data_IF_714718257778
#
_entry.id   IF_714718257778
#
_cell.length_a   1.000
_cell.length_b   1.000
_cell.length_c   1.000
_cell.angle_alpha   90.00
_cell.angle_beta   90.00
_cell.angle_gamma   90.00
#
_symmetry.space_group_name_H-M   'P 1'
#
loop_
_entity.id
_entity.type
_entity.pdbx_description
1 polymer ?
#
# COMPACT_ATOMS: atom_id res chain seq x y z
N UNK A 1 -11.99 -8.82 -4.99
CA UNK A 1 -10.86 -8.72 -4.76
C UNK A 1 -11.29 -7.77 -3.00
N UNK A 2 -10.72 -8.42 -2.15
CA UNK A 2 -10.65 -7.17 -1.00
C UNK A 2 -9.34 -6.39 -1.32
N UNK A 3 -10.19 -5.15 -1.18
CA UNK A 3 -8.82 -4.34 -1.11
C UNK A 3 -8.77 -3.58 0.33
N UNK A 4 -7.97 -3.96 1.46
CA UNK A 4 -7.35 -2.72 2.40
C UNK A 4 -6.57 -1.55 2.76
N UNK A 5 -6.48 -0.50 3.26
CA UNK A 5 -6.00 0.71 2.78
C UNK A 5 -5.47 0.57 4.52
N UNK A 6 -4.14 1.21 4.44
CA UNK A 6 -3.47 1.58 5.75
C UNK A 6 -2.84 2.92 5.26
N UNK A 7 -3.28 3.67 6.38
CA UNK A 7 -2.28 5.16 6.66
C UNK A 7 -2.24 5.78 8.18
N UNK A 8 -1.16 6.36 7.93
CA UNK A 8 -0.48 6.18 9.79
C UNK A 8 -1.76 7.36 10.25
N UNK A 9 -2.53 8.40 9.35
CA UNK A 9 -2.82 9.50 10.24
C UNK A 9 -4.86 8.91 10.62
N UNK A 10 -5.04 9.19 11.47
CA UNK A 10 -6.44 8.93 11.90
C UNK A 10 -7.36 9.85 10.51
N UNK A 11 -6.95 11.18 10.50
CA UNK A 11 -7.78 11.45 9.13
C UNK A 11 -7.83 10.96 7.92
N UNK A 12 -6.48 10.39 7.72
CA UNK A 12 -6.30 9.47 6.45
C UNK A 12 -7.12 8.49 5.90
N UNK A 13 -7.29 7.60 7.04
CA UNK A 13 -8.18 6.50 7.44
C UNK A 13 -9.29 6.81 7.23
N UNK A 14 -9.81 7.90 8.24
CA UNK A 14 -11.41 8.72 7.85
C UNK A 14 -11.92 9.07 6.26
N UNK A 15 -10.80 9.55 5.56
CA UNK A 15 -11.15 10.17 4.35
C UNK A 15 -11.00 8.83 3.61
N UNK A 16 -10.19 8.18 3.59
CA UNK A 16 -10.16 6.79 2.97
C UNK A 16 -11.53 6.19 2.97
N UNK A 17 -11.96 5.88 4.13
CA UNK A 17 -13.21 5.30 4.28
C UNK A 17 -14.46 6.12 3.63
N UNK A 18 -13.93 7.42 4.07
CA UNK A 18 -15.19 8.51 3.12
C UNK A 18 -14.89 8.30 1.32
N UNK A 19 -14.57 7.94 1.25
CA UNK A 19 -13.71 8.05 -0.33
C UNK A 19 -14.65 6.54 -1.07
N UNK A 20 -14.82 5.83 -0.45
CA UNK A 20 -15.37 4.62 -0.52
C UNK A 20 -14.37 3.42 -1.86
N UNK A 21 -13.21 3.98 -1.81
CA UNK A 21 -11.98 3.86 -2.57
C UNK A 21 -11.47 2.15 -2.21
N UNK A 22 -11.56 1.67 -0.58
CA UNK A 22 -11.22 0.63 -0.45
C UNK A 22 -12.32 -0.02 0.41
N UNK A 23 -12.36 -1.63 0.75
CA UNK A 23 -13.13 -2.10 1.59
C UNK A 23 -12.92 -1.82 2.92
N UNK A 24 -11.70 -1.86 3.67
CA UNK A 24 -11.41 -1.62 5.00
C UNK A 24 -10.35 -0.81 4.95
N UNK A 25 -10.07 0.16 6.03
CA UNK A 25 -8.68 1.19 5.88
C UNK A 25 -8.62 1.21 7.70
N UNK A 26 -7.19 0.55 8.28
CA UNK A 26 -6.84 0.74 9.50
C UNK A 26 -5.52 1.80 9.39
N UNK A 27 -5.84 2.28 10.80
CA UNK A 27 -4.17 3.15 11.28
C UNK A 27 -2.97 2.59 11.54
N UNK A 28 -1.47 2.55 10.99
CA UNK A 28 -1.01 1.67 11.49
C UNK A 28 0.74 2.86 10.88
N UNK A 29 1.38 2.84 11.71
CA UNK A 29 3.13 2.87 11.37
C UNK A 29 3.62 2.03 10.39
N UNK A 30 3.78 2.08 9.35
CA UNK A 30 4.49 1.83 8.03
C UNK A 30 5.96 1.10 8.69
N UNK A 31 6.69 1.54 9.56
CA UNK A 31 7.88 1.28 10.39
C UNK A 31 7.19 0.17 11.51
N UNK A 32 6.17 -0.03 11.79
CA UNK A 32 6.20 -1.09 12.76
C UNK A 32 5.67 -2.69 11.95
N UNK A 33 6.28 -3.64 11.58
CA UNK A 33 6.29 -4.33 10.50
C UNK A 33 4.78 -5.68 11.34
N UNK A 34 4.92 -5.91 12.33
CA UNK A 34 4.35 -6.96 13.52
C UNK A 34 3.00 -6.18 13.18
N UNK A 35 2.89 -4.91 13.91
CA UNK A 35 1.97 -4.15 13.84
C UNK A 35 0.38 -4.39 12.72
N UNK A 36 1.47 -3.63 11.50
CA UNK A 36 1.00 -3.77 10.06
C UNK A 36 0.44 -5.39 9.85
N UNK A 37 0.88 -6.26 9.95
CA UNK A 37 0.48 -7.84 9.80
C UNK A 37 -0.57 -8.13 10.79
N UNK A 38 -0.85 -7.70 12.08
CA UNK A 38 -1.80 -8.34 12.85
C UNK A 38 -3.03 -7.59 12.05
N UNK A 39 -3.18 -6.27 11.99
CA UNK A 39 -4.45 -5.87 11.53
C UNK A 39 -4.42 -5.98 10.29
N UNK A 40 -3.60 -6.34 9.09
CA UNK A 40 -4.08 -6.33 8.27
C UNK A 40 -4.92 -8.06 7.71
N UNK A 41 -4.26 -8.93 8.75
CA UNK A 41 -4.74 -10.00 8.83
C UNK A 41 -5.94 -10.37 9.22
N UNK A 42 -6.31 -9.30 10.51
CA UNK A 42 -7.58 -9.40 11.20
C UNK A 42 -8.45 -8.75 10.64
N UNK A 43 -8.08 -7.78 9.30
CA UNK A 43 -8.97 -7.20 8.39
C UNK A 43 -9.45 -7.82 7.02
N UNK A 44 -8.40 -9.22 6.59
CA UNK A 44 -9.05 -10.35 6.07
C UNK A 44 -9.25 -11.85 6.25
N UNK A 45 -9.88 -12.08 7.32
CA UNK A 45 -10.11 -12.91 8.08
C UNK A 45 -9.31 -14.15 8.30
N UNK A 46 -8.18 -13.24 9.01
CA UNK A 46 -6.57 -14.36 9.36
C UNK A 46 -5.79 -14.43 7.90
N UNK A 47 -6.18 -14.10 6.83
CA UNK A 47 -5.96 -14.59 5.68
C UNK A 47 -4.71 -13.55 5.03
N UNK A 48 -3.77 -13.93 4.64
CA UNK A 48 -2.15 -12.98 3.91
C UNK A 48 -3.09 -12.64 2.43
N UNK A 49 -2.36 -11.71 1.60
CA UNK A 49 -3.17 -10.94 0.59
C UNK A 49 -2.18 -11.48 -0.65
N UNK A 50 -2.75 -10.98 -2.04
CA UNK A 50 -2.27 -12.03 -3.07
C UNK A 50 -1.18 -10.76 -3.21
N UNK A 51 -1.48 -9.13 -3.09
CA UNK A 51 -0.62 -8.11 -3.53
C UNK A 51 -0.35 -7.57 -2.27
N UNK A 52 0.75 -6.81 -2.13
CA UNK A 52 0.51 -5.63 -1.52
C UNK A 52 1.55 -4.22 -2.24
N UNK A 53 0.99 -3.43 -2.15
CA UNK A 53 1.02 -2.69 -2.67
C UNK A 53 2.12 -0.94 -1.89
N UNK A 54 3.45 -0.81 -1.98
CA UNK A 54 4.07 0.10 -1.03
C UNK A 54 4.16 1.57 -1.08
N UNK A 55 3.34 2.31 -0.59
CA UNK A 55 3.23 3.77 -1.42
C UNK A 55 3.68 4.63 -0.41
N UNK A 56 4.39 4.07 0.49
CA UNK A 56 4.97 5.06 1.85
C UNK A 56 6.48 5.45 1.66
N UNK A 57 6.28 6.66 1.92
CA UNK A 57 7.15 7.88 1.72
C UNK A 57 8.69 7.72 2.35
N UNK A 58 8.37 7.05 3.47
CA UNK A 58 9.11 6.77 5.37
C UNK A 58 10.26 5.99 5.00
N UNK A 59 11.52 5.53 5.70
CA UNK A 59 11.95 4.65 5.91
C UNK A 59 11.84 3.40 6.55
N UNK A 60 11.99 1.97 6.34
CA UNK A 60 12.17 0.61 7.04
C UNK A 60 10.58 0.25 7.08
N UNK A 61 9.69 0.54 6.29
CA UNK A 61 8.49 0.12 5.56
C UNK A 61 8.57 -1.25 4.48
N UNK A 62 9.32 -2.37 4.28
CA UNK A 62 9.82 -2.94 3.67
C UNK A 62 9.24 -4.25 3.94
N UNK A 63 9.28 -4.43 5.50
CA UNK A 63 8.78 -5.55 6.11
C UNK A 63 7.68 -5.42 6.36
N UNK A 64 6.82 -3.85 6.64
CA UNK A 64 5.21 -4.44 6.58
C UNK A 64 4.76 -4.38 5.59
N UNK A 65 5.15 -3.94 4.09
CA UNK A 65 4.62 -4.61 2.66
C UNK A 65 4.68 -6.24 2.52
N UNK A 66 6.12 -6.65 2.85
CA UNK A 66 6.66 -8.06 2.76
C UNK A 66 5.55 -9.19 3.53
N UNK A 67 5.47 -8.94 5.21
CA UNK A 67 4.97 -9.27 5.61
C UNK A 67 3.42 -10.04 5.57
N UNK A 68 2.68 -9.53 5.12
CA UNK A 68 1.09 -9.80 5.29
C UNK A 68 0.81 -10.31 3.69
N UNK A 69 1.90 -10.94 2.97
CA UNK A 69 1.40 -11.43 1.43
C UNK A 69 2.01 -12.27 1.57
N UNK A 70 0.98 -13.64 0.61
CA UNK A 70 1.62 -15.10 1.19
C UNK A 70 2.31 -15.09 0.25
N UNK A 71 2.82 -16.65 0.48
CA UNK A 71 4.02 -17.22 -0.46
C UNK A 71 3.30 -17.39 -2.28
N UNK A 72 4.14 -16.81 -2.95
CA UNK A 72 3.87 -16.69 -4.64
C UNK A 72 3.30 -15.78 -4.47
N UNK A 73 2.86 -14.40 -3.67
CA UNK A 73 1.84 -13.42 -3.82
C UNK A 73 3.39 -12.62 -4.57
N UNK A 74 2.63 -11.05 -4.55
CA UNK A 74 3.40 -9.78 -5.32
C UNK A 74 4.06 -8.40 -4.49
N UNK A 75 4.43 -8.35 -3.76
CA UNK A 75 5.11 -7.01 -3.42
C UNK A 75 5.38 -5.72 -4.52
N UNK A 76 4.59 -4.74 -4.57
CA UNK A 76 5.05 -3.91 -5.43
C UNK A 76 5.69 -2.36 -4.60
N UNK A 77 6.90 -1.99 -4.95
CA UNK A 77 7.47 -0.99 -4.25
C UNK A 77 7.59 0.08 -5.21
N UNK A 78 6.63 0.88 -4.73
CA UNK A 78 6.43 2.15 -5.52
C UNK A 78 7.48 3.43 -4.83
N UNK A 79 7.23 3.27 -3.17
CA UNK A 79 8.32 4.70 -2.72
C UNK A 79 9.51 4.48 -3.06
N UNK A 80 9.87 5.93 -3.07
CA UNK A 80 11.35 5.61 -3.40
C UNK A 80 12.34 5.89 -1.99
N UNK A 81 11.94 6.08 -0.93
CA UNK A 81 12.19 5.66 0.12
C UNK A 81 12.28 3.75 0.80
N UNK A 82 12.29 2.73 -0.35
CA UNK A 82 12.27 1.79 -0.21
C UNK A 82 13.96 1.23 -0.31
N UNK A 83 14.23 0.61 0.16
CA UNK A 83 16.13 -0.07 0.69
C UNK A 83 15.85 -1.64 -0.07
N UNK A 84 15.89 -1.77 -1.19
CA UNK A 84 16.21 -3.06 -2.23
C UNK A 84 16.85 -4.48 -1.09
N UNK A 85 17.82 -3.49 -0.86
CA UNK A 85 18.77 -4.69 0.06
C UNK A 85 18.23 -5.09 1.27
N UNK A 86 17.10 -4.10 2.37
CA UNK A 86 16.58 -4.54 3.11
C UNK A 86 15.41 -5.48 2.83
N UNK A 87 14.66 -4.84 1.67
CA UNK A 87 13.46 -5.71 1.18
C UNK A 87 14.22 -7.45 0.96
N UNK A 88 15.10 -7.56 0.16
CA UNK A 88 15.21 -8.88 -0.15
C UNK A 88 16.21 -9.88 0.71
N UNK A 89 16.91 -8.96 1.96
CA UNK A 89 17.76 -10.20 3.11
C UNK A 89 15.97 -10.22 3.62
N UNK A 90 15.28 -9.29 3.85
CA UNK A 90 13.88 -9.40 4.71
C UNK A 90 13.37 -10.27 4.63
N UNK A 91 12.71 -10.60 3.46
CA UNK A 91 12.22 -11.38 2.98
C UNK A 91 12.80 -12.97 3.05
N UNK A 92 13.93 -13.20 2.59
CA UNK A 92 15.27 -14.15 3.11
C UNK A 92 15.01 -15.10 4.30
N UNK A 93 14.73 -13.53 5.35
CA UNK A 93 15.00 -14.03 6.60
C UNK A 93 14.08 -14.43 7.77
N UNK A 94 12.87 -13.56 6.75
CA UNK A 94 11.69 -14.69 6.86
C UNK A 94 10.66 -15.85 6.60
N UNK A 95 12.14 -16.46 5.67
CA UNK A 95 11.87 -17.31 4.48
C UNK A 95 10.20 -16.86 3.35
N UNK A 96 10.04 -15.79 3.33
CA UNK A 96 9.12 -15.34 2.32
C UNK A 96 9.34 -15.48 0.50
N UNK A 97 8.83 -16.76 0.30
CA UNK A 97 8.77 -16.49 -1.14
C UNK A 97 7.94 -16.18 -2.15
N UNK A 98 8.34 -14.44 -2.53
CA UNK A 98 7.93 -13.64 -3.04
C UNK A 98 8.19 -12.97 -4.30
N UNK A 99 7.27 -12.41 -5.35
CA UNK A 99 7.94 -11.48 -6.21
C UNK A 99 7.95 -10.00 -5.64
N UNK A 100 8.83 -9.42 -6.51
CA UNK A 100 9.32 -8.44 -5.59
C UNK A 100 9.31 -7.11 -7.24
N UNK A 101 8.50 -6.15 -7.18
CA UNK A 101 8.46 -5.67 -8.57
C UNK A 101 8.93 -4.19 -8.24
N UNK A 102 9.72 -3.95 -8.58
CA UNK A 102 10.96 -1.90 -8.12
C UNK A 102 9.63 -1.36 -8.93
N UNK A 103 9.21 0.05 -8.60
CA UNK A 103 8.57 1.32 -9.64
C UNK A 103 10.11 1.89 -9.41
N UNK A 104 9.93 2.67 -11.01
CA UNK A 104 10.83 3.59 -11.38
C UNK A 104 10.32 5.04 -11.90
N UNK A 105 8.77 4.89 -10.67
CA UNK A 105 7.72 6.53 -11.00
C UNK A 105 7.24 6.09 -12.34
N UNK A 106 7.59 5.52 -13.40
CA UNK A 106 7.06 5.77 -14.34
C UNK A 106 6.68 4.61 -15.01
N UNK A 107 5.17 4.85 -15.41
CA UNK A 107 4.33 3.54 -16.49
C UNK A 107 3.62 4.68 -17.76
N UNK A 108 3.30 4.07 -18.46
CA UNK A 108 3.38 4.69 -20.27
C UNK A 108 2.30 4.49 -20.21
N UNK A 109 1.52 5.88 -20.23
CA UNK A 109 0.22 6.65 -20.23
C UNK A 109 -0.62 6.74 -19.16
N UNK A 110 0.52 6.48 -17.55
CA UNK A 110 0.17 7.18 -16.26
C UNK A 110 -0.38 8.31 -16.39
N UNK A 111 0.00 9.68 -16.90
CA UNK A 111 -0.89 10.51 -17.27
C UNK A 111 -1.95 10.28 -17.81
N UNK A 112 -2.70 10.24 -18.72
CA UNK A 112 -3.46 9.81 -18.91
C UNK A 112 -4.75 9.22 -18.20
N UNK A 113 -4.56 8.15 -17.92
CA UNK A 113 -5.27 7.11 -16.74
C UNK A 113 -5.49 8.12 -15.22
N UNK A 114 -4.78 8.83 -14.73
CA UNK A 114 -4.18 9.95 -13.81
C UNK A 114 -5.37 11.12 -14.04
N UNK A 115 -5.85 11.63 -15.18
CA UNK A 115 -6.57 12.64 -15.42
C UNK A 115 -7.78 11.89 -15.75
N UNK A 116 -7.73 10.98 -16.14
CA UNK A 116 -8.77 10.15 -16.46
C UNK A 116 -9.89 9.71 -15.09
N UNK A 117 -9.16 9.22 -13.93
CA UNK A 117 -9.37 9.11 -12.67
C UNK A 117 -10.05 10.10 -11.83
N UNK A 118 -9.19 11.09 -12.23
CA UNK A 118 -9.66 12.64 -11.63
C UNK A 118 -11.13 12.84 -12.37
N UNK A 119 -11.09 12.90 -13.38
CA UNK A 119 -12.88 13.18 -14.12
C UNK A 119 -13.76 12.20 -14.07
N UNK A 120 -13.75 10.93 -13.15
CA UNK A 120 -14.94 9.73 -13.42
C UNK A 120 -15.02 9.83 -12.12
N UNK A 121 -14.17 10.28 -11.17
CA UNK A 121 -14.49 9.76 -9.93
C UNK A 121 -14.37 11.55 -8.81
N UNK A 122 -15.79 11.52 -8.45
CA UNK A 122 -16.24 12.56 -7.91
C UNK A 122 -15.34 12.91 -6.48
N UNK A 123 -15.07 11.92 -5.90
CA UNK A 123 -14.78 11.83 -4.39
C UNK A 123 -13.32 11.60 -4.93
N UNK A 124 -12.55 11.82 -5.47
CA UNK A 124 -11.22 11.46 -5.94
C UNK A 124 -11.14 13.03 -6.13
N UNK A 125 -11.40 13.98 -7.36
CA UNK A 125 -11.94 15.09 -7.55
C UNK A 125 -11.57 16.52 -6.38
N UNK A 126 -12.76 16.09 -5.70
CA UNK A 126 -13.04 16.94 -4.55
C UNK A 126 -11.81 17.08 -3.79
N UNK A 127 -11.32 15.85 -3.45
CA UNK A 127 -10.09 15.55 -2.06
C UNK A 127 -8.73 16.27 -3.00
N UNK A 128 -8.65 16.23 -4.35
CA UNK A 128 -7.72 16.99 -5.33
C UNK A 128 -7.85 18.63 -5.38
N UNK A 129 -8.87 19.07 -5.49
CA UNK A 129 -9.60 20.11 -6.02
C UNK A 129 -9.06 20.83 -4.32
N UNK A 130 -9.42 20.45 -3.11
CA UNK A 130 -9.33 21.19 -1.80
C UNK A 130 -7.57 20.92 -1.51
N UNK A 131 -7.29 20.04 -1.70
CA UNK A 131 -5.52 20.27 -1.73
C UNK A 131 -4.60 21.15 -2.51
N UNK A 132 -5.06 21.58 -3.69
CA UNK A 132 -4.05 22.12 -5.09
C UNK A 132 -4.66 23.03 -5.52
N UNK A 133 -5.89 22.99 -5.46
CA UNK A 133 -6.74 24.26 -6.33
C UNK A 133 -7.21 25.65 -5.42
#
# INVERSE_FOLDING_TARGET
>A
GKVVAMDYSKEGVEELKKMGLCHEAFQASAALPVEVLDKALELNDGREYDVSICCVNVNNCEMSAILPVRDGGCVYFFSMATSFTKAALGAEGVGKDIDMIIGNGYTKGHDKITLQEIRENPAIREVFEKKYV
#
